data_IF_683347691764
#
_entry.id   IF_683347691764
#
_cell.length_a   1.000
_cell.length_b   1.000
_cell.length_c   1.000
_cell.angle_alpha   90.00
_cell.angle_beta   90.00
_cell.angle_gamma   90.00
#
_symmetry.space_group_name_H-M   'P 1'
#
loop_
_entity.id
_entity.type
_entity.pdbx_description
1 polymer ?
#
# COMPACT_ATOMS: atom_id res chain seq x y z
N UNK A 1 5.44 13.61 -3.97
CA UNK A 1 5.97 12.14 -4.72
C UNK A 1 5.88 11.20 -4.41
N UNK A 2 5.11 10.04 -4.16
CA UNK A 2 5.14 8.85 -2.97
C UNK A 2 5.85 7.79 -3.95
N UNK A 3 6.60 6.91 -3.45
CA UNK A 3 7.55 5.87 -3.61
C UNK A 3 7.31 4.94 -2.88
N UNK A 4 7.74 3.39 -2.73
CA UNK A 4 7.31 2.14 -2.43
C UNK A 4 8.74 1.32 -2.17
N UNK A 5 9.03 0.52 -1.17
CA UNK A 5 10.40 0.29 -1.06
C UNK A 5 10.12 -1.31 -0.06
N UNK A 6 10.18 -2.21 -0.47
CA UNK A 6 10.60 -3.10 -1.60
C UNK A 6 9.07 -2.79 -2.53
N UNK A 7 9.37 -2.29 -4.09
CA UNK A 7 8.46 -2.58 -4.97
C UNK A 7 8.10 -4.06 -5.96
N UNK A 8 9.70 -5.35 -6.06
CA UNK A 8 8.92 -6.31 -5.88
C UNK A 8 9.10 -7.39 -4.63
N UNK A 9 8.09 -8.24 -4.23
CA UNK A 9 8.90 -8.84 -3.23
C UNK A 9 8.85 -10.46 -3.51
N UNK A 10 9.49 -11.58 -2.87
CA UNK A 10 9.42 -12.90 -2.84
C UNK A 10 9.08 -13.21 -1.72
N UNK A 11 7.68 -13.94 -1.58
CA UNK A 11 7.33 -14.74 -0.51
C UNK A 11 6.79 -15.73 -0.40
N UNK A 12 6.97 -16.56 0.47
CA UNK A 12 6.46 -18.12 0.89
C UNK A 12 5.45 -18.64 0.37
N UNK A 13 4.78 -19.47 -0.43
CA UNK A 13 3.68 -20.33 -0.34
C UNK A 13 3.04 -20.19 0.49
N UNK A 14 3.87 -20.82 2.01
CA UNK A 14 3.74 -21.76 3.10
C UNK A 14 2.86 -20.53 4.43
N UNK A 15 2.74 -19.30 3.88
CA UNK A 15 2.82 -18.00 4.31
C UNK A 15 4.17 -16.65 4.56
N UNK A 16 3.69 -15.64 5.17
CA UNK A 16 5.15 -15.12 5.86
C UNK A 16 4.45 -13.71 5.87
N UNK A 17 5.37 -13.03 6.33
CA UNK A 17 4.92 -11.35 6.80
C UNK A 17 6.21 -10.45 5.81
N UNK A 18 5.55 -9.49 5.01
CA UNK A 18 6.50 -8.37 4.59
C UNK A 18 6.07 -7.20 5.09
N UNK A 19 7.50 -6.53 5.15
CA UNK A 19 6.91 -4.84 5.42
C UNK A 19 7.46 -3.63 3.82
N UNK A 20 6.75 -3.25 3.62
CA UNK A 20 6.85 -2.50 2.08
C UNK A 20 6.75 -0.82 3.29
N UNK A 21 7.26 0.30 2.62
CA UNK A 21 8.07 1.65 3.29
C UNK A 21 7.55 2.42 2.40
N UNK A 22 6.51 2.84 2.33
CA UNK A 22 5.59 4.18 2.05
C UNK A 22 6.70 5.23 2.52
N UNK A 23 7.36 6.08 1.41
CA UNK A 23 8.36 7.29 1.24
C UNK A 23 7.16 8.31 0.55
N UNK A 24 7.02 9.95 1.66
CA UNK A 24 6.10 10.49 0.83
C UNK A 24 7.50 11.58 0.40
N UNK A 25 7.85 11.71 -0.14
CA UNK A 25 8.64 12.93 -0.96
C UNK A 25 8.25 14.46 -1.00
N UNK A 26 7.15 15.17 -0.79
CA UNK A 26 6.34 15.75 -1.49
C UNK A 26 6.26 16.68 0.13
N UNK A 27 5.82 17.62 0.01
CA UNK A 27 6.00 18.81 0.68
C UNK A 27 4.76 18.64 1.60
N UNK A 28 3.39 18.25 0.85
CA UNK A 28 1.60 17.74 1.19
C UNK A 28 1.42 16.55 1.78
N UNK A 29 0.95 16.55 2.66
CA UNK A 29 0.07 15.65 3.75
C UNK A 29 -0.47 14.40 2.61
N UNK A 30 -0.60 12.90 2.41
CA UNK A 30 -0.62 12.16 1.14
C UNK A 30 -2.07 11.03 1.85
N UNK A 31 -3.16 10.85 1.62
CA UNK A 31 -3.75 9.86 1.98
C UNK A 31 -3.45 8.42 0.62
N UNK A 32 -3.38 7.19 1.57
CA UNK A 32 -3.01 6.00 1.10
C UNK A 32 -4.13 5.36 0.59
N UNK A 33 -4.45 4.27 -0.76
CA UNK A 33 -5.68 3.20 -0.36
C UNK A 33 -4.68 1.88 -0.77
N UNK A 34 -4.77 0.72 -0.59
CA UNK A 34 -4.41 -0.23 -1.20
C UNK A 34 -5.24 -1.42 -1.50
N UNK A 35 -4.94 -1.50 -2.87
CA UNK A 35 -5.87 -2.65 -3.90
C UNK A 35 -5.23 -4.33 -3.80
N UNK A 36 -5.51 -5.33 -3.68
CA UNK A 36 -4.90 -6.53 -4.00
C UNK A 36 -5.51 -7.08 -5.19
N UNK A 37 -5.17 -7.69 -5.59
CA UNK A 37 -5.58 -8.98 -7.00
C UNK A 37 -6.39 -10.13 -6.10
N UNK A 38 -5.85 -10.05 -4.46
CA UNK A 38 -5.80 -11.44 -3.67
C UNK A 38 -6.58 -11.40 -2.66
N UNK A 39 -7.40 -10.99 -1.48
CA UNK A 39 -7.94 -10.59 -0.45
C UNK A 39 -8.11 -11.75 0.23
N UNK A 40 -7.93 -12.99 -0.39
CA UNK A 40 -8.11 -14.59 0.23
C UNK A 40 -6.87 -14.65 1.08
N UNK A 41 -5.72 -14.34 0.42
CA UNK A 41 -4.42 -15.18 0.92
C UNK A 41 -3.53 -14.05 1.43
N UNK A 42 -3.58 -12.78 1.44
CA UNK A 42 -3.55 -11.64 1.35
C UNK A 42 -3.90 -11.02 2.65
N UNK A 43 -3.17 -10.05 3.81
CA UNK A 43 -3.99 -9.22 4.92
C UNK A 43 -2.91 -8.34 4.97
N UNK A 44 -3.71 -6.77 5.00
CA UNK A 44 -2.63 -5.59 4.81
C UNK A 44 -3.34 -5.00 5.81
N UNK A 45 -2.43 -4.21 6.45
CA UNK A 45 -2.18 -3.71 7.97
C UNK A 45 -1.47 -2.36 7.79
N UNK A 46 -2.17 -0.88 7.44
CA UNK A 46 -3.25 -0.96 7.06
C UNK A 46 -3.38 -0.71 6.00
N UNK A 47 -4.76 -0.52 5.64
CA UNK A 47 -5.44 -0.63 4.33
C UNK A 47 -5.41 0.72 3.46
N UNK A 48 -5.61 2.26 4.93
CA UNK A 48 -5.94 3.16 4.58
C UNK A 48 -4.99 3.43 5.19
N UNK A 49 -4.70 5.42 5.08
CA UNK A 49 -4.07 6.31 6.36
C UNK A 49 -3.35 7.10 5.51
N UNK A 50 -3.05 8.04 6.19
CA UNK A 50 -1.83 9.38 5.90
C UNK A 50 -0.40 8.69 6.29
N UNK A 51 0.50 10.15 5.36
CA UNK A 51 2.02 9.77 5.13
C UNK A 51 1.70 11.18 5.20
N UNK A 52 2.53 11.71 6.64
CA UNK A 52 3.19 13.03 6.89
C UNK A 52 4.11 13.36 5.62
N UNK A 53 4.37 15.20 5.27
CA UNK A 53 4.96 15.79 4.55
C UNK A 53 6.83 14.70 4.64
N UNK A 54 7.41 14.43 3.58
CA UNK A 54 8.90 13.97 4.55
C UNK A 54 8.98 13.11 5.23
N UNK A 55 7.94 12.00 5.30
CA UNK A 55 7.97 11.21 6.31
C UNK A 55 7.81 9.74 5.23
N UNK A 56 7.51 8.61 6.17
CA UNK A 56 7.75 7.27 6.01
C UNK A 56 7.15 6.31 6.74
N UNK A 57 6.03 5.58 6.18
CA UNK A 57 4.54 5.12 6.59
C UNK A 57 4.69 3.35 6.18
N UNK A 58 5.26 2.78 7.25
CA UNK A 58 5.36 1.21 7.29
C UNK A 58 3.91 0.37 6.93
N UNK A 59 3.59 -0.06 5.91
CA UNK A 59 2.95 -1.12 5.51
C UNK A 59 3.20 -2.64 5.91
N UNK A 60 2.63 -3.57 6.75
CA UNK A 60 2.56 -5.10 6.85
C UNK A 60 1.39 -5.55 5.50
N UNK A 61 2.18 -6.68 5.10
CA UNK A 61 1.67 -7.22 4.66
C UNK A 61 1.86 -9.10 4.82
N UNK A 62 0.67 -9.80 5.14
CA UNK A 62 0.89 -10.88 5.48
C UNK A 62 0.19 -11.92 4.79
N UNK A 63 1.24 -13.09 3.99
CA UNK A 63 0.81 -13.60 3.46
C UNK A 63 0.38 -15.37 4.26
N UNK A 64 -0.51 -15.68 3.98
CA UNK A 64 -1.31 -17.03 4.37
C UNK A 64 -0.75 -17.88 3.76
N UNK A 65 -0.60 -19.61 4.31
CA UNK A 65 -0.28 -20.31 3.12
C UNK A 65 -1.71 -20.50 2.03
N UNK A 66 -0.89 -20.60 0.89
CA UNK A 66 -2.00 -20.50 -0.25
C UNK A 66 -1.50 -21.31 -1.32
N UNK A 67 -1.65 -20.67 -2.76
CA UNK A 67 -1.25 -21.54 -3.87
C UNK A 67 0.23 -20.49 -4.53
N UNK A 68 0.95 -21.06 -5.33
CA UNK A 68 2.42 -20.26 -5.83
C UNK A 68 1.32 -19.95 -6.52
N UNK A 69 1.32 -18.51 -6.70
CA UNK A 69 1.06 -17.31 -8.05
C UNK A 69 1.58 -16.16 -7.94
N UNK A 70 1.91 -15.14 -9.22
CA UNK A 70 1.89 -13.84 -9.01
C UNK A 70 0.68 -13.13 -8.67
N UNK A 71 0.98 -12.05 -7.92
CA UNK A 71 -0.08 -11.25 -7.20
C UNK A 71 0.28 -9.64 -7.42
N UNK A 72 -0.65 -8.96 -7.45
CA UNK A 72 -0.33 -7.20 -7.51
C UNK A 72 -0.75 -6.80 -6.76
N UNK A 73 -0.27 -5.41 -5.91
CA UNK A 73 -0.84 -4.50 -4.82
C UNK A 73 -0.58 -3.12 -5.74
N UNK A 74 -2.05 -2.91 -5.77
CA UNK A 74 -2.16 -1.72 -5.95
C UNK A 74 -1.62 -0.13 -4.54
N UNK A 75 -1.33 0.59 -4.83
CA UNK A 75 -1.06 1.71 -3.82
C UNK A 75 -1.81 2.94 -4.60
N UNK A 76 -2.86 3.32 -4.13
CA UNK A 76 -3.04 4.76 -4.73
C UNK A 76 -3.27 5.85 -3.63
N UNK A 77 -2.50 6.94 -4.25
CA UNK A 77 -2.81 7.81 -3.33
C UNK A 77 -3.04 9.54 -3.77
N UNK A 78 -3.37 10.20 -2.56
CA UNK A 78 -4.26 11.62 -3.33
C UNK A 78 -3.34 12.40 -2.40
N UNK A 79 -3.05 13.50 -2.47
CA UNK A 79 -2.86 14.94 -1.65
C UNK A 79 -4.02 15.09 -1.26
N UNK A 80 -4.15 15.53 0.58
CA UNK A 80 -5.00 16.13 1.17
C UNK A 80 -4.52 17.00 2.35
N UNK A 81 -5.58 17.63 2.70
CA UNK A 81 -5.39 18.75 3.98
C UNK A 81 -4.84 18.45 5.50
N UNK A 82 -4.08 19.09 6.01
CA UNK A 82 -3.92 18.82 7.42
C UNK A 82 -5.15 18.52 8.09
N UNK A 83 -6.01 19.26 8.32
CA UNK A 83 -7.60 18.98 8.93
C UNK A 83 -8.32 17.84 8.73
N UNK A 84 -7.65 17.00 7.28
CA UNK A 84 -8.52 15.63 6.68
C UNK A 84 -8.27 14.93 7.96
N UNK A 85 -9.49 14.50 8.15
CA UNK A 85 -9.68 13.21 9.65
C UNK A 85 -9.89 11.89 8.77
N UNK A 86 -10.23 11.65 7.74
CA UNK A 86 -10.86 10.26 7.31
C UNK A 86 -10.21 10.48 5.84
N UNK A 87 -9.15 9.33 5.55
CA UNK A 87 -7.96 8.84 5.06
C UNK A 87 -8.86 8.13 4.04
N UNK A 88 -10.04 8.17 3.61
CA UNK A 88 -10.95 7.33 2.72
C UNK A 88 -11.55 8.40 1.70
N UNK A 89 -11.55 9.69 2.30
CA UNK A 89 -12.65 10.67 1.45
C UNK A 89 -12.02 11.09 0.27
N UNK A 90 -10.87 11.63 -0.41
CA UNK A 90 -9.96 11.35 -1.20
C UNK A 90 -10.43 9.93 -2.24
N UNK A 91 -10.68 8.95 -1.88
CA UNK A 91 -10.78 7.39 -2.90
C UNK A 91 -12.82 7.49 -2.63
N UNK A 92 -13.67 7.98 -2.51
CA UNK A 92 -14.65 7.87 -2.36
C UNK A 92 -15.41 8.92 -3.48
N UNK A 93 -15.07 9.87 -3.53
CA UNK A 93 -14.99 10.58 -5.23
C UNK A 93 -14.13 10.30 -6.28
N UNK A 94 -13.54 9.52 -5.77
CA UNK A 94 -12.22 9.24 -7.04
C UNK A 94 -10.94 10.38 -7.46
N UNK A 95 -10.55 11.10 -6.60
CA UNK A 95 -9.82 11.90 -6.24
C UNK A 95 -8.36 11.59 -6.34
N UNK A 96 -7.76 10.70 -7.03
CA UNK A 96 -6.53 9.44 -7.12
C UNK A 96 -5.85 10.91 -7.73
N UNK A 97 -4.79 10.92 -7.40
CA UNK A 97 -3.02 11.46 -7.93
C UNK A 97 -2.64 10.50 -8.66
N UNK A 98 -2.53 9.45 -8.44
CA UNK A 98 -1.48 8.32 -8.23
C UNK A 98 -1.80 7.24 -8.45
N UNK A 99 -0.74 6.31 -8.93
CA UNK A 99 -1.01 4.84 -8.23
C UNK A 99 0.55 4.09 -8.39
N UNK A 100 0.73 3.67 -7.51
CA UNK A 100 2.04 2.27 -7.49
C UNK A 100 1.45 1.09 -7.53
N UNK A 101 1.84 0.14 -8.28
CA UNK A 101 2.14 -1.27 -8.56
C UNK A 101 3.18 -1.84 -7.48
N UNK A 102 2.81 -2.97 -7.36
CA UNK A 102 3.76 -3.84 -6.16
C UNK A 102 3.69 -5.23 -6.71
N UNK A 103 4.32 -6.06 -7.17
CA UNK A 103 4.18 -6.72 -7.52
C UNK A 103 5.34 -8.23 -6.55
N UNK A 104 3.94 -9.00 -5.78
CA UNK A 104 4.21 -10.24 -5.16
C UNK A 104 4.21 -11.37 -5.61
N UNK A 105 5.69 -12.09 -5.94
CA UNK A 105 5.75 -13.70 -5.99
C UNK A 105 5.84 -14.59 -5.57
N UNK A 106 5.01 -15.85 -5.40
CA UNK A 106 5.15 -16.58 -4.52
C UNK A 106 6.37 -17.44 -4.90
N UNK A 107 6.72 -17.88 -3.90
CA UNK A 107 7.36 -19.20 -4.26
C UNK A 107 7.43 -19.78 -3.35
#
# INVERSE_FOLDING_TARGET
MLTVQPRAVQIHASGGTNVHKLVNTSMARLAFKIKSTNNNEYRFKPIYGFIEPQSIHPIVIRKLPGEIREDTFIIQYAEVTADCTDPKAPFKIDALQGEIIVYAHSV
#
